data_IF_316981555138
#
_entry.id   IF_316981555138
#
_cell.length_a   1.000
_cell.length_b   1.000
_cell.length_c   1.000
_cell.angle_alpha   90.00
_cell.angle_beta   90.00
_cell.angle_gamma   90.00
#
_symmetry.space_group_name_H-M   'P 1'
#
loop_
_entity.id
_entity.type
_entity.pdbx_description
1 polymer ?
#
# COMPACT_ATOMS: atom_id res chain seq x y z
N UNK A 1 29.32 14.44 -4.19
CA UNK A 1 28.80 15.61 -4.54
C UNK A 1 27.18 15.74 -4.53
N UNK A 2 26.63 16.32 -4.20
CA UNK A 2 25.09 16.90 -4.24
C UNK A 2 25.16 17.95 -5.38
N UNK A 3 24.93 17.51 -6.51
CA UNK A 3 25.11 18.58 -7.62
C UNK A 3 23.40 18.88 -7.54
N UNK A 4 23.58 20.36 -7.24
CA UNK A 4 22.23 21.04 -7.09
C UNK A 4 22.00 21.86 -8.73
N UNK A 5 21.19 21.21 -9.44
CA UNK A 5 20.75 21.91 -10.22
C UNK A 5 19.92 22.70 -10.24
N UNK A 6 20.30 24.43 -10.29
CA UNK A 6 19.14 25.45 -10.63
C UNK A 6 18.41 25.72 -11.93
N UNK A 7 17.54 25.23 -12.39
CA UNK A 7 16.98 24.98 -13.52
C UNK A 7 16.16 26.38 -13.22
N UNK A 8 16.69 27.36 -14.73
CA UNK A 8 15.75 28.55 -14.44
C UNK A 8 14.59 28.49 -15.30
N UNK A 9 13.92 28.35 -14.38
CA UNK A 9 12.33 28.62 -13.95
C UNK A 9 11.32 28.91 -15.61
N UNK A 10 11.08 28.82 -16.28
CA UNK A 10 9.97 28.93 -17.15
C UNK A 10 9.04 29.87 -16.60
N UNK A 11 9.04 31.06 -17.23
CA UNK A 11 7.97 32.43 -16.21
C UNK A 11 6.70 32.13 -17.36
N UNK A 12 6.57 31.91 -18.35
CA UNK A 12 5.46 31.37 -19.20
C UNK A 12 5.59 29.49 -19.98
N UNK A 13 4.82 29.13 -20.04
CA UNK A 13 4.98 27.70 -21.20
C UNK A 13 4.36 26.85 -20.97
N UNK A 14 4.16 25.73 -21.92
CA UNK A 14 3.64 24.53 -21.31
C UNK A 14 4.09 23.82 -22.24
N UNK A 15 3.79 21.98 -21.42
CA UNK A 15 4.05 20.99 -22.55
C UNK A 15 2.65 19.92 -22.07
N UNK A 16 2.98 19.45 -23.35
CA UNK A 16 1.68 18.45 -23.23
C UNK A 16 2.60 17.16 -24.08
N UNK A 17 2.27 15.88 -23.37
CA UNK A 17 2.30 14.98 -23.49
C UNK A 17 1.40 13.51 -23.64
N UNK A 18 1.08 13.07 -24.98
CA UNK A 18 -0.08 12.20 -25.01
C UNK A 18 0.59 10.70 -25.52
N UNK A 19 0.37 9.56 -24.61
CA UNK A 19 0.40 7.96 -25.73
C UNK A 19 -0.84 7.37 -25.99
N UNK A 20 -1.16 6.88 -26.61
CA UNK A 20 -2.27 6.38 -27.41
C UNK A 20 -1.39 4.76 -27.22
N UNK A 21 -2.34 3.88 -27.19
CA UNK A 21 -2.13 2.43 -27.38
C UNK A 21 -3.05 1.62 -27.14
N UNK A 22 -3.61 1.42 -28.42
CA UNK A 22 -4.66 0.44 -28.08
C UNK A 22 -4.77 -0.78 -29.17
N UNK A 23 -5.81 -1.91 -28.71
CA UNK A 23 -5.70 -3.15 -29.63
C UNK A 23 -7.28 -3.18 -29.43
N UNK A 24 -8.18 -3.01 -30.49
CA UNK A 24 -9.56 -2.91 -30.57
C UNK A 24 -9.72 -4.62 -30.67
N UNK A 25 -8.91 -5.19 -30.88
CA UNK A 25 -9.42 -6.43 -31.17
C UNK A 25 -9.35 -7.31 -29.90
N UNK A 26 -8.31 -7.18 -28.88
CA UNK A 26 -8.25 -7.89 -27.73
C UNK A 26 -8.94 -6.99 -26.52
N UNK A 27 -9.49 -5.54 -26.92
CA UNK A 27 -10.10 -4.88 -25.71
C UNK A 27 -8.84 -4.09 -24.99
N UNK A 28 -7.22 -4.04 -25.13
CA UNK A 28 -6.58 -3.62 -24.38
C UNK A 28 -6.22 -2.53 -24.48
N UNK A 29 -5.80 -1.76 -23.78
CA UNK A 29 -5.53 -0.29 -24.48
C UNK A 29 -4.85 0.63 -23.05
N UNK A 30 -4.15 1.55 -23.23
CA UNK A 30 -3.43 1.82 -22.02
C UNK A 30 -3.23 3.36 -23.07
N UNK A 31 -3.50 4.73 -21.97
CA UNK A 31 -3.51 5.18 -22.80
C UNK A 31 -3.39 6.87 -21.49
N UNK A 32 -2.20 7.92 -21.98
CA UNK A 32 -1.58 8.53 -21.18
C UNK A 32 -1.40 10.09 -22.01
N UNK A 33 -2.27 10.78 -21.19
CA UNK A 33 -2.10 12.30 -21.09
C UNK A 33 -1.66 12.92 -20.14
N UNK A 34 -0.67 13.92 -20.17
CA UNK A 34 -0.09 15.05 -19.32
C UNK A 34 -0.07 16.15 -19.63
N UNK A 35 -0.15 17.61 -19.18
CA UNK A 35 -0.50 18.69 -19.81
C UNK A 35 0.56 19.62 -18.33
N UNK A 36 1.05 20.37 -18.22
CA UNK A 36 1.40 21.14 -17.34
C UNK A 36 2.17 22.77 -18.37
N UNK A 37 1.12 23.67 -17.63
CA UNK A 37 1.24 24.92 -17.98
C UNK A 37 1.71 25.72 -16.66
N UNK A 38 2.47 26.31 -17.19
CA UNK A 38 3.74 27.62 -16.02
C UNK A 38 3.19 29.22 -16.54
N UNK A 39 2.82 30.07 -15.53
CA UNK A 39 2.38 31.45 -15.89
C UNK A 39 2.89 32.23 -14.58
N UNK A 40 4.18 32.98 -14.48
CA UNK A 40 4.47 32.96 -13.54
C UNK A 40 4.77 31.90 -12.50
N UNK A 41 4.08 32.69 -11.10
CA UNK A 41 4.61 31.71 -9.94
C UNK A 41 3.40 30.75 -9.93
N UNK A 42 3.00 30.69 -10.88
CA UNK A 42 2.36 29.22 -10.93
C UNK A 42 2.42 28.49 -11.85
N UNK A 43 2.06 26.83 -11.76
CA UNK A 43 2.23 25.73 -12.05
C UNK A 43 0.51 25.34 -12.16
N UNK A 44 0.25 24.74 -13.50
CA UNK A 44 -1.05 23.72 -13.60
C UNK A 44 -0.26 22.61 -14.00
N UNK A 45 -0.73 21.33 -13.41
CA UNK A 45 -1.25 20.04 -14.43
C UNK A 45 -1.85 19.11 -14.32
N UNK A 46 -2.22 18.78 -14.89
CA UNK A 46 -3.28 17.54 -15.32
C UNK A 46 -2.56 16.20 -15.92
N UNK A 47 -2.68 14.94 -14.83
CA UNK A 47 -2.52 13.93 -15.47
C UNK A 47 -3.41 13.06 -15.80
N UNK A 48 -3.63 12.37 -16.42
CA UNK A 48 -4.64 11.36 -16.79
C UNK A 48 -4.15 9.82 -17.66
N UNK A 49 -4.67 8.86 -17.15
CA UNK A 49 -4.49 7.55 -17.15
C UNK A 49 -5.56 6.74 -17.33
N UNK A 50 -5.48 6.12 -18.36
CA UNK A 50 -6.72 5.05 -18.58
C UNK A 50 -5.90 3.71 -18.78
N UNK A 51 -6.29 2.55 -18.49
CA UNK A 51 -5.90 1.07 -18.80
C UNK A 51 -7.09 0.43 -18.58
N UNK A 52 -7.66 -0.43 -20.01
CA UNK A 52 -8.43 -1.68 -20.18
C UNK A 52 -7.83 -2.88 -20.26
N UNK A 53 -8.37 -3.77 -20.56
CA UNK A 53 -8.06 -5.16 -20.73
C UNK A 53 -9.09 -6.00 -20.59
N UNK A 54 -9.22 -6.81 -22.11
CA UNK A 54 -9.52 -8.19 -21.59
C UNK A 54 -9.16 -9.16 -22.22
N UNK A 55 -8.54 -10.26 -20.69
CA UNK A 55 -7.94 -11.54 -20.70
C UNK A 55 -8.76 -12.33 -20.56
N UNK A 56 -8.50 -13.98 -20.65
CA UNK A 56 -8.32 -15.38 -19.66
C UNK A 56 -7.52 -15.58 -19.21
N UNK A 57 -8.29 -16.06 -17.73
CA UNK A 57 -7.45 -16.47 -16.54
C UNK A 57 -7.22 -17.94 -16.99
N UNK A 58 -6.11 -19.04 -16.38
CA UNK A 58 -6.09 -19.84 -16.00
C UNK A 58 -5.47 -20.58 -14.90
N UNK A 59 -5.67 -20.52 -14.15
CA UNK A 59 -5.41 -21.20 -12.29
C UNK A 59 -5.16 -22.92 -12.74
N UNK A 60 -3.91 -23.07 -12.31
CA UNK A 60 -3.77 -24.64 -11.75
C UNK A 60 -2.97 -24.66 -10.42
N UNK A 61 -3.87 -25.41 -9.37
CA UNK A 61 -3.59 -25.62 -8.15
C UNK A 61 -3.53 -26.80 -7.74
N UNK A 62 -2.60 -27.66 -6.70
CA UNK A 62 -2.96 -28.29 -5.67
C UNK A 62 -3.31 -27.72 -3.97
N UNK A 63 -3.84 -28.31 -3.67
CA UNK A 63 -4.19 -27.61 -2.35
C UNK A 63 -4.55 -28.77 -1.37
N UNK A 64 -4.00 -28.95 -0.62
CA UNK A 64 -4.30 -30.03 0.71
C UNK A 64 -4.59 -29.43 2.19
N UNK A 65 -5.81 -29.43 2.47
CA UNK A 65 -6.19 -29.10 3.72
C UNK A 65 -6.31 -30.21 4.65
N UNK A 66 -6.12 -29.90 6.38
CA UNK A 66 -6.02 -30.67 7.11
C UNK A 66 -6.59 -29.88 8.27
N UNK A 67 -8.21 -31.12 8.40
CA UNK A 67 -9.18 -30.87 9.06
C UNK A 67 -9.05 -31.61 10.06
N UNK A 68 -8.35 -32.06 10.77
CA UNK A 68 -8.16 -32.68 12.16
C UNK A 68 -8.05 -34.48 11.90
N UNK A 69 -9.48 -34.49 11.88
CA UNK A 69 -9.11 -36.05 11.63
C UNK A 69 -9.24 -36.85 10.14
N UNK A 70 -9.14 -35.69 9.00
CA UNK A 70 -8.79 -35.89 7.51
C UNK A 70 -8.72 -35.22 6.76
N UNK A 71 -7.59 -35.70 5.92
CA UNK A 71 -7.05 -34.89 5.06
C UNK A 71 -7.39 -34.69 3.48
N UNK A 72 -7.73 -33.36 2.89
CA UNK A 72 -8.37 -33.19 1.60
C UNK A 72 -7.19 -33.11 1.22
N UNK A 73 -7.04 -33.81 -0.14
CA UNK A 73 -5.97 -33.34 -1.50
C UNK A 73 -7.37 -32.92 -2.60
N UNK A 74 -7.41 -31.69 -2.73
CA UNK A 74 -7.93 -31.36 -3.79
C UNK A 74 -6.75 -30.41 -5.12
N UNK A 75 -6.98 -31.13 -6.29
CA UNK A 75 -6.57 -30.27 -7.24
C UNK A 75 -7.52 -29.92 -8.08
N UNK A 76 -7.33 -28.34 -8.39
CA UNK A 76 -7.94 -27.49 -9.80
C UNK A 76 -7.44 -27.22 -10.71
N UNK A 77 -8.19 -27.25 -11.59
CA UNK A 77 -6.95 -27.16 -13.48
C UNK A 77 -8.15 -26.20 -13.87
N UNK A 78 -7.75 -24.55 -14.35
CA UNK A 78 -8.92 -23.73 -15.25
C UNK A 78 -8.57 -24.35 -16.35
N UNK A 79 -10.57 -23.74 -16.64
CA UNK A 79 -10.45 -23.58 -18.14
C UNK A 79 -10.43 -22.19 -18.73
N UNK A 80 -9.50 -22.19 -19.34
CA UNK A 80 -9.10 -20.49 -19.80
C UNK A 80 -10.38 -20.46 -20.74
N UNK A 81 -10.74 -20.78 -21.52
CA UNK A 81 -12.06 -20.46 -22.39
C UNK A 81 -12.88 -19.57 -21.57
N UNK A 82 -13.67 -20.47 -20.73
CA UNK A 82 -14.82 -20.14 -19.85
C UNK A 82 -14.17 -18.86 -18.71
N UNK A 83 -12.94 -18.41 -18.96
CA UNK A 83 -12.36 -18.15 -17.86
C UNK A 83 -12.29 -16.26 -18.24
N UNK A 84 -13.46 -15.44 -18.69
CA UNK A 84 -12.74 -14.30 -19.32
C UNK A 84 -13.31 -12.99 -17.90
N UNK A 85 -12.04 -12.67 -18.33
CA UNK A 85 -11.77 -11.15 -17.46
C UNK A 85 -11.78 -9.83 -18.41
N UNK A 86 -12.28 -8.70 -17.65
CA UNK A 86 -12.68 -7.54 -18.11
C UNK A 86 -12.54 -6.43 -17.01
N UNK A 87 -11.45 -5.90 -17.28
CA UNK A 87 -11.15 -4.39 -16.17
C UNK A 87 -10.87 -3.36 -16.76
N UNK A 88 -11.20 -2.27 -16.15
CA UNK A 88 -10.88 -0.47 -16.19
C UNK A 88 -10.64 0.05 -15.72
N UNK A 89 -9.47 0.83 -15.54
CA UNK A 89 -8.71 1.45 -14.49
C UNK A 89 -9.02 2.78 -15.17
N UNK A 90 -9.27 4.14 -14.41
CA UNK A 90 -9.25 5.49 -15.12
C UNK A 90 -8.04 6.51 -13.78
N UNK A 91 -7.23 6.85 -13.66
CA UNK A 91 -6.71 7.90 -12.95
C UNK A 91 -6.74 9.29 -13.44
N UNK A 92 -7.08 10.39 -12.56
CA UNK A 92 -6.78 11.41 -12.83
C UNK A 92 -6.40 12.19 -11.82
N UNK A 93 -5.07 13.12 -12.37
CA UNK A 93 -4.61 13.91 -10.91
C UNK A 93 -4.66 15.41 -11.80
N UNK A 94 -5.04 16.17 -10.96
CA UNK A 94 -5.41 17.75 -10.96
C UNK A 94 -3.94 18.31 -10.18
N UNK A 95 -2.74 19.10 -10.54
CA UNK A 95 -2.35 19.53 -9.99
C UNK A 95 -2.48 20.87 -9.84
N UNK A 96 -2.20 21.78 -8.69
CA UNK A 96 -1.62 23.35 -8.69
C UNK A 96 -0.48 24.08 -7.89
N UNK A 97 0.57 24.58 -8.42
CA UNK A 97 1.62 24.82 -7.48
C UNK A 97 1.80 26.58 -7.36
N UNK A 98 1.65 27.44 -6.09
CA UNK A 98 2.18 28.71 -6.49
C UNK A 98 3.71 28.75 -5.38
N UNK A 99 4.24 29.11 -6.00
CA UNK A 99 5.64 29.63 -5.29
C UNK A 99 6.00 30.97 -5.39
N UNK A 100 6.39 31.61 -4.17
CA UNK A 100 7.19 32.84 -4.12
C UNK A 100 8.22 32.43 -3.51
N UNK A 101 9.09 32.63 -4.13
CA UNK A 101 10.52 32.72 -3.93
C UNK A 101 10.50 33.29 -2.28
N UNK A 102 11.49 32.23 -1.26
CA UNK A 102 11.88 33.02 -0.11
C UNK A 102 10.39 33.57 0.97
N UNK A 103 9.05 32.97 0.76
CA UNK A 103 7.76 33.30 1.50
C UNK A 103 7.27 32.37 1.73
N UNK A 104 6.64 31.69 0.52
CA UNK A 104 5.32 30.90 0.40
C UNK A 104 5.21 29.56 -0.67
N UNK A 105 5.03 28.60 -0.36
CA UNK A 105 5.11 27.32 -1.01
C UNK A 105 3.09 27.13 -1.11
N UNK A 106 2.26 27.32 -1.88
CA UNK A 106 1.60 26.12 -1.90
C UNK A 106 0.81 25.18 -3.01
N UNK A 107 0.49 24.32 -2.76
CA UNK A 107 0.51 22.94 -3.33
C UNK A 107 -0.67 22.38 -3.52
N UNK A 108 -1.76 22.36 -3.86
CA UNK A 108 -3.41 21.64 -4.41
C UNK A 108 -2.53 20.22 -5.32
N UNK A 109 -3.23 19.10 -4.72
CA UNK A 109 -3.46 18.12 -5.79
C UNK A 109 -4.87 17.43 -5.48
N UNK A 110 -5.77 17.45 -6.57
CA UNK A 110 -6.70 16.74 -6.65
C UNK A 110 -6.47 15.24 -7.59
N UNK A 111 -7.00 14.03 -6.49
CA UNK A 111 -6.56 13.08 -7.36
C UNK A 111 -7.95 12.08 -7.44
N UNK A 112 -8.11 11.22 -8.29
CA UNK A 112 -9.32 10.32 -8.75
C UNK A 112 -8.95 9.02 -9.00
N UNK A 113 -9.50 7.97 -8.66
CA UNK A 113 -8.85 6.79 -9.14
C UNK A 113 -10.10 5.86 -9.54
N UNK A 114 -10.39 5.98 -10.31
CA UNK A 114 -11.86 4.93 -10.55
C UNK A 114 -11.25 3.63 -11.26
N UNK A 115 -11.88 2.37 -10.43
CA UNK A 115 -11.85 0.92 -11.33
C UNK A 115 -12.75 0.10 -11.19
N UNK A 116 -13.21 -0.61 -12.34
CA UNK A 116 -14.29 -1.48 -12.23
C UNK A 116 -13.84 -2.60 -13.35
N UNK A 117 -14.15 -3.85 -12.84
CA UNK A 117 -13.73 -5.07 -13.42
C UNK A 117 -15.59 -5.62 -13.37
N UNK A 118 -16.13 -5.59 -14.52
CA UNK A 118 -17.39 -5.46 -14.90
C UNK A 118 -17.51 -7.42 -14.62
N UNK A 119 -16.65 -8.09 -14.75
CA UNK A 119 -16.82 -9.54 -14.69
C UNK A 119 -15.10 -10.10 -14.25
N UNK A 120 -14.77 -11.10 -13.61
CA UNK A 120 -13.45 -12.02 -13.57
C UNK A 120 -14.18 -13.13 -13.48
N UNK A 121 -14.56 -14.24 -14.24
CA UNK A 121 -14.97 -15.34 -14.25
C UNK A 121 -13.92 -16.33 -14.02
N UNK A 122 -14.23 -17.08 -13.37
CA UNK A 122 -12.93 -18.53 -13.29
C UNK A 122 -13.32 -19.58 -13.45
N UNK A 123 -13.31 -20.47 -13.97
CA UNK A 123 -14.33 -21.98 -14.20
C UNK A 123 -13.22 -22.71 -13.98
N UNK A 124 -13.30 -23.86 -13.13
CA UNK A 124 -12.46 -24.57 -12.59
C UNK A 124 -12.48 -26.43 -12.44
N UNK A 125 -12.03 -26.69 -12.87
CA UNK A 125 -12.45 -28.76 -13.20
C UNK A 125 -11.81 -28.97 -11.70
N UNK A 126 -11.99 -29.38 -11.03
CA UNK A 126 -12.00 -29.97 -9.28
C UNK A 126 -11.81 -31.57 -9.23
N UNK A 127 -11.02 -32.13 -8.94
CA UNK A 127 -10.96 -33.50 -7.87
C UNK A 127 -10.39 -33.70 -6.73
N UNK A 128 -10.46 -34.52 -6.02
CA UNK A 128 -9.50 -35.14 -5.06
C UNK A 128 -8.38 -36.13 -5.95
N UNK A 129 -7.37 -35.64 -4.96
CA UNK A 129 -6.58 -36.71 -5.18
C UNK A 129 -6.35 -37.84 -5.61
N UNK A 130 -6.17 -38.87 -6.53
CA UNK A 130 -6.06 -40.24 -7.08
C UNK A 130 -8.03 -40.47 -7.24
N UNK A 131 -8.66 -39.37 -7.12
CA UNK A 131 -10.14 -39.85 -8.23
C UNK A 131 -10.19 -39.36 -9.12
N UNK A 132 -11.36 -40.43 -9.94
CA UNK A 132 -11.65 -40.20 -11.02
C UNK A 132 -13.07 -38.90 -10.90
N UNK A 133 -13.57 -38.99 -10.10
CA UNK A 133 -14.74 -38.41 -10.08
C UNK A 133 -14.16 -36.85 -10.12
N UNK A 134 -14.97 -35.73 -10.69
CA UNK A 134 -14.81 -34.04 -10.81
C UNK A 134 -15.97 -33.55 -10.18
N UNK A 135 -15.57 -32.50 -10.03
CA UNK A 135 -16.84 -31.49 -9.86
C UNK A 135 -16.50 -30.44 -9.91
N UNK A 136 -17.20 -29.41 -10.97
CA UNK A 136 -16.81 -27.85 -11.58
C UNK A 136 -16.67 -26.65 -10.28
N UNK A 137 -16.16 -26.07 -10.29
CA UNK A 137 -16.38 -24.46 -9.27
C UNK A 137 -16.20 -23.40 -10.41
N UNK A 138 -17.33 -22.45 -10.24
CA UNK A 138 -17.23 -20.81 -10.91
C UNK A 138 -17.21 -20.01 -10.19
N UNK A 139 -16.45 -19.37 -10.47
CA UNK A 139 -16.27 -17.84 -9.79
C UNK A 139 -16.10 -16.89 -10.31
N UNK A 140 -17.52 -16.09 -9.98
CA UNK A 140 -18.02 -14.61 -10.66
C UNK A 140 -17.57 -13.55 -10.05
N UNK A 141 -16.83 -12.48 -9.98
CA UNK A 141 -16.52 -11.05 -9.08
C UNK A 141 -16.44 -10.31 -10.35
N UNK A 142 -17.44 -9.32 -9.91
CA UNK A 142 -17.67 -7.71 -10.18
C UNK A 142 -16.96 -7.03 -9.00
N UNK A 143 -16.11 -6.35 -9.36
CA UNK A 143 -15.47 -5.49 -8.75
C UNK A 143 -15.80 -3.74 -9.46
N UNK A 144 -15.97 -3.10 -8.26
CA UNK A 144 -15.96 -1.02 -8.93
C UNK A 144 -15.43 -0.68 -7.61
N UNK A 145 -14.72 0.70 -7.82
CA UNK A 145 -14.37 1.54 -7.09
C UNK A 145 -14.06 3.01 -7.46
N UNK A 146 -14.16 3.68 -6.47
CA UNK A 146 -14.27 5.10 -6.88
C UNK A 146 -13.24 5.82 -5.63
N UNK A 147 -11.96 6.74 -5.71
CA UNK A 147 -11.68 7.22 -4.79
C UNK A 147 -11.03 8.90 -4.89
N UNK A 148 -11.72 9.64 -4.85
CA UNK A 148 -11.30 11.12 -5.01
C UNK A 148 -10.93 11.37 -3.43
N UNK A 149 -9.33 12.37 -3.73
CA UNK A 149 -8.66 13.02 -2.88
C UNK A 149 -7.97 13.88 -3.02
N UNK A 150 -7.92 15.11 -2.25
CA UNK A 150 -7.28 16.15 -2.24
C UNK A 150 -6.45 16.40 -1.06
N UNK A 151 -5.26 16.86 -1.30
CA UNK A 151 -3.86 17.10 -0.48
C UNK A 151 -3.81 18.23 -1.12
N UNK A 152 -3.83 19.85 0.27
CA UNK A 152 -3.27 20.78 0.25
C UNK A 152 -2.29 20.64 1.06
N UNK A 153 -0.90 21.34 0.82
CA UNK A 153 0.44 21.66 1.33
C UNK A 153 0.35 23.03 1.41
N UNK A 154 0.35 23.84 2.14
CA UNK A 154 1.03 25.20 3.28
C UNK A 154 2.65 25.19 3.02
N UNK A 155 4.03 26.04 3.22
CA UNK A 155 4.50 26.21 3.88
C UNK A 155 4.87 27.72 3.73
N UNK A 156 5.30 27.75 5.02
CA UNK A 156 5.48 29.60 5.02
C UNK A 156 7.13 29.74 5.53
N UNK A 157 7.58 30.54 4.94
CA UNK A 157 9.18 30.80 5.45
C UNK A 157 9.22 32.06 6.41
N UNK A 158 9.53 32.00 7.66
CA UNK A 158 9.58 33.06 8.43
C UNK A 158 10.95 33.71 8.57
N UNK A 159 10.86 35.01 9.28
CA UNK A 159 12.29 35.41 9.29
C UNK A 159 13.24 34.17 9.98
N UNK A 160 14.22 34.91 10.64
CA UNK A 160 15.74 33.95 11.15
C UNK A 160 15.85 32.43 11.29
N UNK A 161 15.29 32.04 9.80
CA UNK A 161 15.51 30.71 9.30
C UNK A 161 14.63 29.54 10.11
N UNK A 162 13.49 30.09 10.16
CA UNK A 162 12.01 29.25 10.77
C UNK A 162 11.45 29.11 9.03
N UNK A 163 10.59 28.17 9.60
CA UNK A 163 9.35 27.91 8.93
C UNK A 163 8.14 26.91 9.67
N UNK A 164 6.60 27.35 8.86
CA UNK A 164 5.55 26.35 9.44
C UNK A 164 5.24 26.06 8.04
N UNK A 165 5.01 24.51 8.24
CA UNK A 165 4.11 23.76 6.79
C UNK A 165 3.35 23.28 7.69
N UNK A 166 1.96 23.08 6.78
CA UNK A 166 0.83 22.65 7.24
C UNK A 166 0.28 21.92 5.56
N UNK A 167 -0.01 20.41 6.32
CA UNK A 167 -0.53 19.74 5.19
C UNK A 167 -2.19 18.80 5.72
N UNK A 168 -3.02 19.31 4.75
CA UNK A 168 -4.69 18.16 5.15
C UNK A 168 -4.83 17.59 4.06
N UNK A 169 -5.03 16.38 3.89
CA UNK A 169 -5.47 15.46 3.06
C UNK A 169 -7.12 15.15 3.21
N UNK A 170 -7.74 15.41 2.57
CA UNK A 170 -8.71 14.68 2.26
C UNK A 170 -9.35 13.30 1.26
N UNK A 171 -9.74 12.39 2.23
CA UNK A 171 -9.96 11.10 1.36
C UNK A 171 -11.14 10.39 1.25
N UNK A 172 -11.99 9.99 0.24
CA UNK A 172 -13.21 9.29 -0.24
C UNK A 172 -13.23 8.13 -0.64
N UNK A 173 -13.46 6.99 -0.40
CA UNK A 173 -13.36 5.35 -1.37
C UNK A 173 -14.84 5.18 -0.96
N UNK A 174 -15.22 4.63 -2.16
CA UNK A 174 -16.43 3.85 -2.29
C UNK A 174 -16.02 2.63 -2.82
N UNK A 175 -16.09 1.41 -2.37
CA UNK A 175 -16.10 0.04 -3.04
C UNK A 175 -16.94 -0.85 -3.01
N UNK A 176 -17.61 -1.67 -4.36
CA UNK A 176 -18.16 -2.34 -4.18
C UNK A 176 -17.84 -3.85 -4.90
N UNK A 177 -17.97 -5.05 -3.94
CA UNK A 177 -17.83 -6.15 -4.32
C UNK A 177 -18.97 -7.33 -4.52
N UNK A 178 -19.02 -7.80 -5.36
CA UNK A 178 -20.20 -9.06 -5.76
C UNK A 178 -19.45 -10.30 -6.16
N UNK A 179 -19.23 -11.28 -5.22
CA UNK A 179 -18.71 -12.39 -5.81
C UNK A 179 -19.83 -13.47 -5.55
N UNK A 180 -19.52 -14.31 -6.82
CA UNK A 180 -20.59 -15.63 -6.89
C UNK A 180 -19.52 -16.68 -6.58
N UNK A 181 -19.57 -17.83 -5.93
CA UNK A 181 -19.13 -19.14 -6.27
C UNK A 181 -20.52 -19.90 -6.07
N UNK A 182 -20.44 -21.31 -7.00
CA UNK A 182 -20.70 -22.31 -7.04
C UNK A 182 -19.71 -23.55 -7.29
N UNK A 183 -20.34 -24.53 -6.88
CA UNK A 183 -19.89 -25.78 -6.99
C UNK A 183 -20.79 -26.81 -7.43
N UNK A 184 -20.47 -27.57 -8.18
CA UNK A 184 -21.65 -28.28 -9.37
C UNK A 184 -20.75 -29.44 -9.36
N UNK A 185 -21.42 -30.56 -9.97
CA UNK A 185 -21.27 -31.68 -10.46
C UNK A 185 -22.11 -31.83 -11.77
N UNK A 186 -23.41 -31.19 -11.70
CA UNK A 186 -24.66 -30.84 -12.77
C UNK A 186 -24.91 -29.32 -12.53
N UNK A 187 -24.90 -28.43 -13.77
CA UNK A 187 -25.47 -26.77 -13.42
C UNK A 187 -26.64 -27.01 -12.60
N UNK A 188 -27.72 -27.64 -12.97
CA UNK A 188 -28.66 -27.87 -12.14
C UNK A 188 -28.96 -28.41 -11.25
N UNK A 189 -28.07 -28.93 -10.71
CA UNK A 189 -27.74 -28.98 -9.62
C UNK A 189 -26.56 -28.63 -8.40
N UNK A 190 -26.44 -27.70 -7.70
CA UNK A 190 -25.38 -26.57 -7.14
C UNK A 190 -25.54 -27.44 -5.87
N UNK A 191 -24.45 -28.08 -5.82
CA UNK A 191 -23.62 -28.45 -4.38
C UNK A 191 -23.29 -27.06 -3.17
N UNK A 192 -22.69 -26.41 -3.79
CA UNK A 192 -22.84 -24.64 -3.31
C UNK A 192 -23.34 -23.49 -4.17
N UNK A 193 -24.02 -22.97 -3.48
CA UNK A 193 -24.18 -21.52 -4.14
C UNK A 193 -23.72 -20.54 -3.26
N UNK A 194 -22.59 -19.70 -3.17
CA UNK A 194 -22.61 -18.58 -2.13
C UNK A 194 -22.49 -17.54 -2.60
N UNK A 195 -23.37 -16.24 -2.43
CA UNK A 195 -23.15 -14.91 -3.17
C UNK A 195 -22.61 -14.18 -1.66
N UNK A 196 -21.46 -13.10 -2.25
CA UNK A 196 -21.09 -12.33 -1.24
C UNK A 196 -21.18 -10.70 -2.24
N UNK A 197 -21.96 -9.58 -0.88
CA UNK A 197 -22.11 -8.69 -1.97
C UNK A 197 -21.75 -7.70 -0.91
N UNK A 198 -20.63 -6.84 -1.31
CA UNK A 198 -20.20 -5.96 0.09
C UNK A 198 -19.95 -4.61 -0.90
N UNK A 199 -20.67 -3.59 0.13
CA UNK A 199 -20.82 -2.15 -0.34
C UNK A 199 -19.58 -1.93 0.92
N UNK A 200 -19.06 -0.37 0.41
CA UNK A 200 -17.74 -0.23 1.51
C UNK A 200 -17.60 1.35 1.47
N UNK A 201 -17.91 2.10 2.22
CA UNK A 201 -17.83 3.58 2.54
C UNK A 201 -16.42 3.98 3.10
N UNK A 202 -15.40 4.46 2.95
CA UNK A 202 -14.11 5.26 3.76
C UNK A 202 -14.06 6.33 3.63
N UNK A 203 -14.32 7.45 4.80
CA UNK A 203 -14.05 8.73 4.72
C UNK A 203 -12.80 9.05 5.97
N UNK A 204 -12.04 9.77 5.17
CA UNK A 204 -10.66 9.78 6.14
C UNK A 204 -10.37 11.26 6.25
N UNK A 205 -9.94 11.87 7.00
CA UNK A 205 -8.88 13.31 6.96
C UNK A 205 -7.77 12.97 7.81
N UNK A 206 -6.90 14.01 6.86
CA UNK A 206 -5.08 13.70 7.80
C UNK A 206 -4.81 15.43 7.76
N UNK A 207 -4.95 15.76 8.70
CA UNK A 207 -4.09 17.19 9.20
C UNK A 207 -2.54 17.13 9.58
N UNK A 208 -1.35 18.01 9.36
CA UNK A 208 -0.40 17.78 9.84
C UNK A 208 0.36 19.07 9.88
N UNK A 209 0.65 19.78 10.97
CA UNK A 209 1.45 20.49 11.20
C UNK A 209 3.28 20.63 11.58
N UNK A 210 4.29 21.59 10.99
CA UNK A 210 5.30 21.05 11.44
C UNK A 210 5.71 22.69 11.45
N UNK A 211 6.74 22.81 12.27
CA UNK A 211 7.30 24.31 13.00
C UNK A 211 8.72 23.29 12.86
N UNK A 212 9.82 24.36 11.65
CA UNK A 212 11.14 23.95 11.66
C UNK A 212 11.95 25.40 11.95
N UNK A 213 13.08 25.04 12.67
CA UNK A 213 13.87 26.40 12.77
C UNK A 213 15.37 25.56 12.53
N UNK A 214 16.43 26.48 11.65
CA UNK A 214 17.44 26.26 11.47
C UNK A 214 19.02 27.00 12.30
N UNK A 215 19.44 26.61 12.47
CA UNK A 215 20.37 26.83 13.37
C UNK A 215 21.98 26.90 12.63
N UNK A 216 22.95 27.33 12.50
CA UNK A 216 23.85 26.81 11.72
C UNK A 216 24.11 25.52 11.59
N UNK A 217 24.22 24.97 12.50
CA UNK A 217 24.62 23.16 12.30
C UNK A 217 23.61 21.99 12.35
N UNK A 218 22.47 22.72 12.99
CA UNK A 218 21.25 22.41 13.72
C UNK A 218 20.02 22.78 13.13
N UNK A 219 18.98 21.56 12.84
CA UNK A 219 17.66 22.28 12.23
C UNK A 219 17.19 21.16 13.86
N UNK A 220 15.96 22.22 14.57
CA UNK A 220 14.82 21.63 15.34
C UNK A 220 13.65 21.95 14.39
N UNK A 221 13.44 20.39 14.61
CA UNK A 221 11.73 20.27 14.01
C UNK A 221 10.55 19.79 15.19
N UNK A 222 9.24 20.50 15.02
CA UNK A 222 8.61 19.83 16.19
C UNK A 222 6.98 19.83 15.05
N UNK A 223 6.37 18.70 15.53
CA UNK A 223 5.24 18.60 14.54
C UNK A 223 3.84 18.07 15.24
N UNK A 224 2.78 18.05 14.85
CA UNK A 224 1.43 17.16 15.40
C UNK A 224 1.18 17.26 14.04
N UNK A 225 0.51 15.59 13.72
CA UNK A 225 0.11 14.69 12.86
C UNK A 225 -1.77 14.49 13.63
N UNK A 226 -2.53 14.82 12.81
CA UNK A 226 -3.97 13.85 13.23
C UNK A 226 -4.53 13.15 12.08
N UNK A 227 -5.27 11.90 12.12
CA UNK A 227 -5.75 11.46 11.21
C UNK A 227 -7.02 10.73 12.09
N UNK A 228 -8.00 10.90 11.10
CA UNK A 228 -9.87 10.75 11.13
C UNK A 228 -10.13 9.89 10.53
N UNK A 229 -10.88 8.68 10.22
CA UNK A 229 -11.18 7.78 9.61
C UNK A 229 -12.67 7.29 10.41
N UNK A 230 -13.27 7.30 8.94
CA UNK A 230 -14.76 6.43 8.98
C UNK A 230 -14.64 5.04 8.37
N UNK A 231 -15.11 4.15 8.62
CA UNK A 231 -15.66 3.05 7.69
C UNK A 231 -16.50 2.31 7.82
N UNK A 232 -17.54 2.28 7.07
CA UNK A 232 -18.58 1.34 6.51
C UNK A 232 -18.60 0.11 5.61
N UNK A 233 -19.17 -0.98 6.26
CA UNK A 233 -19.18 -2.30 5.05
C UNK A 233 -20.48 -2.74 5.29
N UNK A 234 -21.67 -2.82 4.33
CA UNK A 234 -22.62 -3.43 4.25
C UNK A 234 -22.54 -4.78 3.47
N UNK A 235 -22.76 -5.50 4.26
CA UNK A 235 -22.97 -7.03 3.40
C UNK A 235 -24.46 -7.66 2.84
N UNK A 236 -24.50 -7.87 1.87
CA UNK A 236 -25.34 -8.56 1.63
C UNK A 236 -25.49 -9.97 1.46
N UNK A 237 -26.57 -10.82 0.90
CA UNK A 237 -26.27 -11.98 0.72
C UNK A 237 -26.94 -12.78 1.62
N UNK A 238 -26.00 -14.15 2.04
CA UNK A 238 -26.31 -15.56 2.98
C UNK A 238 -26.37 -14.70 4.36
N UNK A 239 -25.55 -13.70 4.93
CA UNK A 239 -25.67 -13.25 5.93
C UNK A 239 -25.40 -11.96 5.92
N UNK A 240 -26.53 -11.06 6.00
CA UNK A 240 -26.77 -9.67 5.82
C UNK A 240 -26.30 -8.86 7.35
N UNK A 241 -25.20 -8.15 7.27
CA UNK A 241 -25.22 -7.18 8.35
C UNK A 241 -24.24 -5.77 8.24
N UNK A 242 -24.25 -4.83 8.63
CA UNK A 242 -23.21 -3.97 8.81
C UNK A 242 -22.54 -3.68 10.01
N UNK A 243 -21.24 -3.33 9.19
CA UNK A 243 -20.09 -2.98 10.09
C UNK A 243 -19.70 -1.75 10.11
N UNK A 244 -18.98 -0.78 10.98
CA UNK A 244 -19.02 0.26 11.06
C UNK A 244 -17.67 0.00 12.03
N UNK A 245 -16.52 1.40 11.46
CA UNK A 245 -15.11 1.39 12.10
C UNK A 245 -14.99 2.89 12.56
N UNK A 246 -14.64 3.87 13.37
CA UNK A 246 -14.35 4.94 13.73
C UNK A 246 -12.96 4.91 14.22
N UNK A 247 -11.92 5.47 13.29
CA UNK A 247 -10.63 5.40 14.10
C UNK A 247 -10.08 6.82 13.80
N UNK A 248 -9.42 6.76 14.79
CA UNK A 248 -8.19 8.38 15.12
C UNK A 248 -6.98 7.97 15.23
N UNK A 249 -5.74 8.60 14.77
CA UNK A 249 -4.31 8.47 15.22
C UNK A 249 -3.92 9.78 15.02
N UNK A 250 -3.22 10.02 17.03
CA UNK A 250 -2.92 11.53 16.85
C UNK A 250 -0.95 10.98 17.56
N UNK A 251 -0.49 11.83 16.22
CA UNK A 251 1.66 12.13 17.12
C UNK A 251 1.41 13.41 16.83
N UNK A 252 2.83 13.34 17.91
CA UNK A 252 3.15 14.21 18.03
C UNK A 252 4.78 13.66 18.28
N UNK A 253 5.71 14.97 17.95
CA UNK A 253 7.14 14.32 17.77
C UNK A 253 7.97 16.04 17.76
N UNK A 254 8.81 15.71 18.06
CA UNK A 254 9.87 16.63 18.15
C UNK A 254 11.35 16.11 17.47
N UNK A 255 12.01 16.45 16.67
CA UNK A 255 13.32 15.96 16.12
C UNK A 255 14.57 16.84 15.77
N UNK A 256 15.88 16.69 16.44
CA UNK A 256 16.86 17.14 16.18
C UNK A 256 17.55 16.83 14.75
N UNK A 257 18.00 17.53 14.44
CA UNK A 257 18.97 16.95 13.22
C UNK A 257 20.20 18.11 12.72
N UNK A 258 21.19 17.12 12.66
CA UNK A 258 22.66 18.33 12.43
C UNK A 258 23.51 17.11 11.02
N UNK A 259 24.94 18.05 11.16
CA UNK A 259 25.77 17.47 10.83
C UNK A 259 27.39 17.92 11.28
N UNK A 260 28.23 17.46 11.54
CA UNK A 260 29.23 17.35 11.91
C UNK A 260 30.62 16.39 10.94
N UNK A 261 31.56 17.29 10.55
CA UNK A 261 32.10 16.94 9.33
C UNK A 261 31.20 16.41 7.98
N UNK A 262 32.07 14.99 8.17
CA UNK A 262 31.78 13.57 7.22
C UNK A 262 30.06 13.32 7.95
N UNK A 263 29.61 13.24 8.83
CA UNK A 263 28.73 12.83 9.94
C UNK A 263 27.60 13.30 10.11
N UNK A 264 26.66 12.99 9.71
CA UNK A 264 25.15 13.35 9.60
C UNK A 264 23.78 12.44 10.70
N UNK A 265 23.65 13.27 11.48
CA UNK A 265 22.58 12.44 12.37
C UNK A 265 20.84 13.35 12.84
N UNK A 266 19.98 12.26 12.77
CA UNK A 266 19.13 12.82 13.21
C UNK A 266 18.19 11.94 14.01
N UNK A 267 17.79 12.29 15.74
CA UNK A 267 17.09 12.00 16.70
C UNK A 267 15.71 12.58 16.13
N UNK A 268 14.34 11.65 16.59
CA UNK A 268 13.55 11.90 16.96
C UNK A 268 12.68 11.51 17.70
N UNK A 269 12.16 11.71 19.28
CA UNK A 269 11.08 11.48 20.35
C UNK A 269 9.82 11.86 19.54
N UNK A 270 8.73 11.05 19.48
CA UNK A 270 7.07 11.03 19.85
C UNK A 270 6.40 9.95 20.14
N UNK A 271 5.01 10.59 20.25
CA UNK A 271 4.20 9.64 20.72
C UNK A 271 2.69 9.61 20.14
N UNK A 272 2.43 8.42 19.83
CA UNK A 272 1.20 8.29 18.68
C UNK A 272 -0.02 7.36 19.88
N UNK A 273 -1.06 8.51 19.44
CA UNK A 273 -2.22 7.68 20.26
C UNK A 273 -3.05 7.16 19.00
N UNK A 274 -3.56 5.85 19.54
CA UNK A 274 -3.71 5.20 18.05
C UNK A 274 -5.67 4.82 19.20
N UNK A 275 -6.73 5.27 18.58
CA UNK A 275 -8.11 4.71 18.95
C UNK A 275 -8.72 4.20 17.69
N UNK A 276 -9.69 3.49 18.09
CA UNK A 276 -10.61 2.88 16.91
C UNK A 276 -11.82 2.57 18.45
N UNK A 277 -13.02 2.58 17.47
CA UNK A 277 -14.65 2.20 17.77
C UNK A 277 -14.35 1.46 16.97
N UNK A 278 -15.13 -0.28 17.25
CA UNK A 278 -16.00 -1.24 16.34
C UNK A 278 -17.23 -1.84 17.05
N UNK A 279 -18.26 -1.01 16.45
CA UNK A 279 -19.70 -1.47 17.55
C UNK A 279 -19.48 -0.74 18.45
N UNK A 280 -19.93 -1.78 19.78
CA UNK A 280 -19.49 -1.29 21.17
C UNK A 280 -18.01 -1.33 21.80
N UNK A 281 -17.39 -1.84 20.89
CA UNK A 281 -15.75 -1.71 21.56
C UNK A 281 -15.08 -1.18 21.40
N UNK A 282 -14.06 -0.74 22.43
CA UNK A 282 -13.58 0.69 22.03
C UNK A 282 -12.30 0.60 23.16
N UNK A 283 -11.10 0.89 22.12
CA UNK A 283 -9.82 0.59 22.39
C UNK A 283 -8.79 1.89 22.01
N UNK A 284 -8.16 1.90 23.02
CA UNK A 284 -7.09 3.69 22.65
C UNK A 284 -5.78 2.84 23.02
N UNK A 285 -4.94 2.99 22.49
CA UNK A 285 -3.16 2.31 22.86
C UNK A 285 -2.37 3.75 22.50
N UNK A 286 -0.97 3.83 23.14
CA UNK A 286 0.02 4.98 23.31
C UNK A 286 1.10 4.10 22.80
N UNK A 287 1.88 4.66 21.79
CA UNK A 287 3.07 3.94 21.48
C UNK A 287 4.38 4.66 21.88
N UNK A 288 5.28 4.85 21.79
CA UNK A 288 6.45 5.62 22.06
C UNK A 288 7.36 5.24 20.45
N UNK A 289 7.39 6.28 19.83
CA UNK A 289 7.78 6.52 18.14
C UNK A 289 8.93 7.23 18.29
N UNK A 290 9.98 6.39 18.74
CA UNK A 290 11.54 6.87 18.43
C UNK A 290 12.18 6.74 17.12
N UNK A 291 12.48 7.80 16.42
CA UNK A 291 13.13 7.46 15.15
C UNK A 291 15.10 8.03 15.45
N UNK A 292 15.72 7.11 15.04
CA UNK A 292 17.33 7.36 14.82
C UNK A 292 17.45 7.60 13.31
N UNK A 293 18.55 8.24 12.68
CA UNK A 293 18.63 8.28 11.31
C UNK A 293 20.46 8.89 11.20
N UNK A 294 21.92 7.91 10.98
CA UNK A 294 23.06 8.44 11.46
C UNK A 294 23.26 7.88 9.69
N UNK A 295 23.91 8.87 9.37
CA UNK A 295 24.76 8.67 8.21
C UNK A 295 26.35 9.10 8.08
N UNK A 296 27.56 8.42 7.93
CA UNK A 296 29.10 8.68 7.78
C UNK A 296 29.66 8.69 5.98
N UNK A 297 29.74 9.48 5.85
CA UNK A 297 30.59 9.70 4.79
C UNK A 297 32.00 9.38 4.65
N UNK A 298 32.28 8.09 4.11
CA UNK A 298 33.70 7.51 4.22
C UNK A 298 34.43 8.12 2.90
N UNK A 299 33.95 8.96 2.61
CA UNK A 299 34.79 9.95 1.13
C UNK A 299 35.20 8.59 0.22
N UNK A 300 36.33 8.69 -0.28
CA UNK A 300 36.74 7.30 -1.38
C UNK A 300 36.15 5.79 -0.70
N UNK A 301 35.59 5.07 0.68
CA UNK A 301 35.49 4.23 1.06
C UNK A 301 33.91 4.12 1.07
N UNK A 302 33.06 5.21 0.51
CA UNK A 302 31.51 4.66 0.46
C UNK A 302 30.98 5.61 1.69
N UNK A 303 29.68 5.22 1.42
CA UNK A 303 28.87 5.75 2.56
C UNK A 303 27.84 5.22 3.16
N UNK A 304 27.81 5.03 4.62
CA UNK A 304 27.36 4.23 5.53
C UNK A 304 25.94 5.32 5.82
N UNK A 305 24.97 4.34 6.42
CA UNK A 305 23.53 4.38 6.85
C UNK A 305 23.05 3.52 8.01
N UNK A 306 22.65 4.30 8.90
CA UNK A 306 22.14 3.18 10.02
C UNK A 306 20.68 3.92 10.27
N UNK A 307 19.34 3.29 10.04
CA UNK A 307 18.26 3.75 11.13
C UNK A 307 17.34 3.07 11.77
N UNK A 308 17.17 3.29 12.74
CA UNK A 308 15.65 2.91 13.57
C UNK A 308 14.87 3.77 13.69
N UNK A 309 13.47 2.74 14.30
CA UNK A 309 12.33 3.33 14.32
C UNK A 309 11.26 2.54 14.78
N UNK A 310 10.41 2.52 15.91
CA UNK A 310 9.26 2.13 16.45
C UNK A 310 8.38 2.78 16.07
N UNK A 311 7.28 1.87 15.05
CA UNK A 311 5.49 2.27 14.56
C UNK A 311 4.91 0.89 15.46
N UNK A 312 3.58 2.12 15.51
CA UNK A 312 2.29 0.75 15.67
C UNK A 312 2.05 0.56 14.47
N UNK A 313 1.34 -0.57 14.67
CA UNK A 313 0.12 -0.91 13.67
C UNK A 313 -0.79 -1.57 14.32
N UNK A 314 -2.07 -1.17 13.32
CA UNK A 314 -3.89 -1.14 14.16
C UNK A 314 -4.36 -2.27 12.93
N UNK A 315 -5.18 -2.99 13.52
CA UNK A 315 -6.26 -3.84 13.02
C UNK A 315 -6.41 -3.32 12.09
N UNK A 316 -6.89 -3.72 10.97
CA UNK A 316 -8.17 -3.64 9.96
C UNK A 316 -9.18 -3.68 10.08
N UNK A 317 -10.07 -3.08 9.53
CA UNK A 317 -11.39 -3.08 10.02
C UNK A 317 -12.44 -5.08 9.28
N UNK A 318 -11.60 -5.25 8.20
CA UNK A 318 -11.47 -6.33 8.16
C UNK A 318 -11.40 -7.93 9.04
N UNK A 319 -10.29 -7.00 9.60
CA UNK A 319 -9.47 -8.54 10.85
C UNK A 319 -10.39 -8.21 12.06
N UNK A 320 -11.13 -6.68 12.33
CA UNK A 320 -12.10 -7.09 13.22
C UNK A 320 -13.61 -7.36 13.44
N UNK A 321 -14.01 -7.22 11.85
CA UNK A 321 -15.41 -7.61 11.83
C UNK A 321 -15.51 -8.39 12.96
N UNK A 322 -16.72 -9.28 13.17
CA UNK A 322 -17.06 -10.63 13.54
C UNK A 322 -18.37 -10.92 12.28
N UNK A 323 -17.89 -10.80 10.79
CA UNK A 323 -18.52 -11.07 9.82
C UNK A 323 -17.60 -12.44 9.01
N UNK A 324 -18.74 -13.91 9.34
CA UNK A 324 -18.15 -14.99 8.74
C UNK A 324 -18.47 -14.84 7.16
N UNK A 325 -17.73 -15.34 6.34
CA UNK A 325 -18.20 -15.21 4.52
C UNK A 325 -17.29 -16.50 4.02
N UNK A 326 -18.41 -17.61 3.61
CA UNK A 326 -17.54 -18.71 2.83
C UNK A 326 -16.67 -17.82 1.68
N UNK A 327 -15.71 -19.04 1.32
CA UNK A 327 -14.80 -18.50 1.18
C UNK A 327 -15.10 -19.91 -0.87
N UNK A 328 -15.82 -20.67 0.01
CA UNK A 328 -16.37 -22.47 -0.65
C UNK A 328 -16.62 -23.07 0.28
N UNK A 329 -16.66 -24.67 -0.04
CA UNK A 329 -17.37 -25.36 0.99
C UNK A 329 -16.60 -26.17 2.12
N UNK A 330 -15.21 -25.07 1.94
CA UNK A 330 -14.01 -25.87 3.12
C UNK A 330 -13.84 -24.58 3.81
N UNK A 331 -13.58 -23.68 3.31
CA UNK A 331 -13.18 -22.83 3.94
C UNK A 331 -13.92 -21.43 4.19
N UNK A 332 -14.23 -20.46 5.78
CA UNK A 332 -14.74 -19.32 6.34
C UNK A 332 -13.25 -18.56 6.47
N UNK A 333 -13.91 -17.10 6.81
CA UNK A 333 -13.13 -16.22 7.06
C UNK A 333 -13.84 -15.32 8.11
N UNK A 334 -13.52 -15.50 8.97
CA UNK A 334 -14.00 -14.94 10.25
C UNK A 334 -13.12 -13.67 11.04
N UNK A 335 -13.37 -12.34 11.36
CA UNK A 335 -12.68 -11.52 12.34
C UNK A 335 -12.75 -11.65 13.37
N UNK A 336 -11.87 -10.61 14.04
CA UNK A 336 -11.94 -11.03 15.19
C UNK A 336 -11.89 -10.06 15.93
N UNK A 337 -12.28 -9.16 17.02
CA UNK A 337 -13.12 -7.83 17.60
C UNK A 337 -11.95 -7.93 18.53
N UNK A 338 -11.77 -8.50 19.13
CA UNK A 338 -10.38 -8.67 20.00
C UNK A 338 -8.98 -8.47 19.92
N UNK A 339 -8.99 -8.05 18.67
CA UNK A 339 -7.39 -7.83 17.84
C UNK A 339 -6.98 -6.57 18.59
N UNK A 340 -5.56 -6.91 19.34
CA UNK A 340 -4.90 -5.51 19.87
C UNK A 340 -3.71 -5.15 18.93
N UNK A 341 -3.36 -3.42 19.04
CA UNK A 341 -2.42 -3.07 18.22
C UNK A 341 -0.76 -3.63 18.09
N UNK A 342 -0.26 -3.80 17.42
CA UNK A 342 0.94 -3.68 17.84
C UNK A 342 2.59 -3.43 17.37
N UNK A 343 3.66 -3.60 17.78
CA UNK A 343 4.43 -2.76 17.84
C UNK A 343 5.75 -3.70 17.33
N UNK A 344 5.98 -2.30 15.96
CA UNK A 344 7.35 -3.00 14.91
C UNK A 344 8.40 -1.97 15.45
N UNK A 345 9.78 -2.93 15.36
CA UNK A 345 11.11 -2.20 15.90
C UNK A 345 11.81 -2.47 14.39
N UNK A 346 12.03 -1.42 13.49
CA UNK A 346 13.05 -1.66 12.80
C UNK A 346 14.37 -0.80 12.70
N UNK A 347 15.16 -2.02 12.33
CA UNK A 347 16.79 -1.46 12.11
C UNK A 347 17.00 -1.75 11.09
N UNK A 348 18.18 -0.37 10.01
CA UNK A 348 18.49 -0.62 9.31
C UNK A 348 19.57 -0.50 8.95
N UNK A 349 21.15 -1.50 8.23
CA UNK A 349 21.68 -0.72 7.80
C UNK A 349 22.22 -0.96 6.42
N UNK A 350 22.62 0.38 5.86
CA UNK A 350 23.01 -0.09 4.36
C UNK A 350 24.57 0.96 4.28
N UNK A 351 25.07 0.27 3.50
CA UNK A 351 26.40 0.98 2.90
C UNK A 351 26.94 0.64 1.56
N UNK A 352 26.97 1.92 0.76
CA UNK A 352 27.08 2.04 -0.58
C UNK A 352 28.33 2.68 -0.86
N UNK A 353 29.18 1.55 -1.90
CA UNK A 353 30.45 2.35 -2.52
C UNK A 353 30.67 1.96 -4.03
N UNK A 354 30.75 3.14 -4.73
CA UNK A 354 31.05 3.28 -6.19
C UNK A 354 32.35 3.85 -6.02
N UNK A 355 33.47 3.67 -7.25
CA UNK A 355 34.37 3.98 -7.44
C UNK A 355 34.89 3.24 -8.94
N UNK A 356 34.70 4.07 -9.58
CA UNK A 356 35.03 3.77 -11.59
C UNK A 356 33.98 2.74 -11.57
N UNK A 357 34.36 1.68 -12.43
CA UNK A 357 33.48 1.25 -13.42
C UNK A 357 32.27 -0.07 -11.91
N UNK A 358 32.91 0.00 -10.88
CA UNK A 358 32.42 -0.98 -9.60
C UNK A 358 31.35 0.14 -8.83
N UNK A 359 30.05 -0.87 -8.63
CA UNK A 359 29.52 -0.14 -7.47
C UNK A 359 29.07 -1.26 -6.90
N UNK A 360 29.01 -1.29 -5.36
CA UNK A 360 28.49 -2.62 -4.49
C UNK A 360 28.13 -1.47 -3.34
N UNK A 361 26.39 -2.12 -2.78
CA UNK A 361 25.59 -2.20 -1.82
C UNK A 361 24.81 -3.06 -0.94
N UNK A 362 25.20 -2.77 0.21
CA UNK A 362 24.99 -3.73 1.11
C UNK A 362 23.69 -3.03 1.91
N UNK A 363 22.68 -4.08 2.09
CA UNK A 363 21.37 -3.49 3.37
C UNK A 363 21.16 -4.45 3.43
N UNK A 364 21.01 -4.51 5.33
CA UNK A 364 20.56 -5.23 5.90
C UNK A 364 19.20 -4.56 7.13
N UNK A 365 18.44 -5.16 6.54
CA UNK A 365 17.17 -5.11 7.59
C UNK A 365 16.75 -6.24 8.71
N UNK A 366 16.77 -5.37 9.81
CA UNK A 366 16.77 -6.24 11.18
C UNK A 366 15.02 -5.75 11.91
N UNK A 367 14.17 -6.60 11.75
CA UNK A 367 12.53 -6.59 11.75
C UNK A 367 12.24 -7.39 13.27
N UNK A 368 11.89 -6.22 14.26
CA UNK A 368 10.74 -7.38 15.56
C UNK A 368 9.64 -7.06 15.91
N UNK A 369 8.67 -7.58 15.21
CA UNK A 369 7.05 -7.83 16.06
C UNK A 369 6.70 -8.35 17.43
N UNK A 370 6.01 -7.11 17.81
CA UNK A 370 6.09 -7.56 19.01
C UNK A 370 4.18 -7.87 19.42
N UNK A 371 3.83 -9.47 19.35
CA UNK A 371 2.51 -9.12 19.09
C UNK A 371 1.54 -9.08 17.37
N UNK A 372 2.22 -9.53 16.58
CA UNK A 372 2.07 -9.13 15.37
C UNK A 372 0.42 -9.34 15.16
N UNK A 373 -0.53 -9.01 14.66
CA UNK A 373 -1.27 -9.40 13.81
C UNK A 373 -1.01 -10.26 12.44
N UNK A 374 -1.23 -11.72 12.63
CA UNK A 374 -1.39 -12.61 11.60
C UNK A 374 -2.43 -13.55 11.52
N UNK A 375 -2.59 -14.30 10.22
CA UNK A 375 -3.72 -15.12 9.65
C UNK A 375 -3.71 -16.44 10.55
N UNK A 376 -4.63 -17.21 11.84
CA UNK A 376 -4.63 -18.51 12.39
C UNK A 376 -5.63 -19.07 11.60
N UNK A 377 -5.38 -20.55 11.30
CA UNK A 377 -6.14 -21.29 10.86
C UNK A 377 -6.74 -22.26 11.90
N UNK A 378 -8.17 -22.38 12.56
CA UNK A 378 -8.86 -23.26 12.94
C UNK A 378 -9.61 -24.82 11.94
N UNK A 379 -9.52 -25.98 12.66
CA UNK A 379 -10.78 -26.49 12.43
C UNK A 379 -12.07 -26.26 13.05
N UNK A 380 -13.03 -26.14 13.00
CA UNK A 380 -14.40 -26.18 13.49
C UNK A 380 -15.40 -26.97 12.60
N UNK A 381 -15.93 -27.44 13.13
CA UNK A 381 -16.94 -28.24 12.17
C UNK A 381 -17.04 -28.64 10.88
N UNK A 382 -15.95 -29.33 11.27
CA UNK A 382 -15.37 -29.25 9.34
C UNK A 382 -14.88 -29.35 8.77
N UNK A 383 -14.77 -27.55 9.00
CA UNK A 383 -14.47 -26.63 8.24
C UNK A 383 -13.13 -25.96 8.52
N UNK A 384 -12.32 -25.08 7.68
CA UNK A 384 -11.64 -24.24 8.33
C UNK A 384 -11.78 -23.09 8.44
N UNK A 385 -11.49 -22.52 9.37
CA UNK A 385 -12.13 -20.91 9.88
C UNK A 385 -10.42 -20.11 9.63
N UNK A 386 -10.43 -19.33 8.87
CA UNK A 386 -9.73 -17.94 8.76
C UNK A 386 -9.65 -16.97 9.68
N UNK A 387 -8.48 -16.56 10.60
CA UNK A 387 -8.86 -15.65 11.77
C UNK A 387 -7.88 -14.95 11.86
N UNK A 388 -7.72 -13.73 11.87
CA UNK A 388 -6.02 -12.85 11.90
C UNK A 388 -6.42 -12.90 14.12
N UNK A 389 -5.20 -13.03 14.39
CA UNK A 389 -4.45 -13.16 15.64
C UNK A 389 -3.67 -12.65 15.88
N UNK A 390 -3.74 -12.08 17.29
CA UNK A 390 -2.46 -11.54 17.97
C UNK A 390 -1.24 -12.46 18.27
N UNK A 391 -0.54 -13.09 17.62
CA UNK A 391 0.79 -13.75 17.42
C UNK A 391 1.95 -13.75 18.54
N UNK A 392 2.39 -14.61 18.87
CA UNK A 392 3.65 -14.58 19.11
C UNK A 392 4.79 -13.50 18.64
N UNK A 393 5.54 -13.05 19.60
CA UNK A 393 6.47 -12.07 18.97
C UNK A 393 7.19 -13.03 18.10
N UNK A 394 8.09 -12.05 16.80
CA UNK A 394 9.18 -12.93 16.19
C UNK A 394 9.73 -12.13 15.19
N UNK A 395 11.04 -12.60 14.81
CA UNK A 395 11.73 -11.62 14.44
C UNK A 395 11.76 -11.40 12.44
N UNK A 396 12.42 -10.87 11.79
CA UNK A 396 12.87 -11.29 10.74
C UNK A 396 14.57 -10.52 10.41
N UNK A 397 15.39 -11.37 10.21
CA UNK A 397 17.13 -10.37 9.30
C UNK A 397 16.68 -10.70 7.64
N UNK A 398 16.74 -9.76 6.87
CA UNK A 398 16.90 -9.35 5.25
C UNK A 398 18.10 -8.92 4.94
N UNK A 399 19.04 -9.29 4.46
CA UNK A 399 20.73 -9.14 3.82
C UNK A 399 20.51 -9.20 2.29
N UNK A 400 20.76 -8.58 1.68
CA UNK A 400 20.86 -7.76 -0.07
C UNK A 400 22.32 -7.20 0.02
N UNK A 401 22.78 -8.02 -1.13
CA UNK A 401 23.98 -7.43 -1.76
C UNK A 401 24.01 -7.16 -3.45
N UNK A 402 24.31 -5.92 -3.50
CA UNK A 402 23.91 -5.98 -4.93
C UNK A 402 25.08 -5.35 -5.31
N UNK A 403 25.81 -5.85 -6.03
CA UNK A 403 27.51 -5.57 -6.96
C UNK A 403 26.80 -5.40 -8.95
N UNK A 404 27.84 -3.96 -8.98
CA UNK A 404 27.62 -3.71 -10.43
C UNK A 404 29.13 -3.47 -10.84
N UNK A 405 29.00 -3.78 -12.23
CA UNK A 405 30.34 -3.89 -12.88
C UNK A 405 30.19 -3.31 -14.23
N UNK A 406 30.23 -1.57 -14.06
CA UNK A 406 30.15 -0.90 -15.02
C UNK A 406 31.17 -1.07 -16.10
N UNK A 407 30.91 -2.27 -17.33
CA UNK A 407 32.04 -2.53 -17.63
C UNK A 407 32.47 -2.27 -19.33
N UNK A 408 33.06 -1.14 -19.25
CA UNK A 408 33.49 -0.34 -20.42
C UNK A 408 34.42 -1.66 -20.96
N UNK A 409 35.57 -2.18 -20.59
CA UNK A 409 36.47 -2.92 -21.11
C UNK A 409 36.74 -3.99 -20.13
N UNK A 410 35.79 -5.32 -19.65
CA UNK A 410 35.67 -6.53 -19.27
C UNK A 410 35.82 -7.45 -20.56
N UNK A 411 36.97 -7.84 -21.25
CA UNK A 411 36.95 -8.23 -22.42
C UNK A 411 37.03 -8.03 -23.66
N UNK A 412 37.31 -6.40 -23.69
CA UNK A 412 38.18 -5.76 -24.87
C UNK A 412 36.30 -5.53 -25.56
N UNK A 413 35.41 -5.07 -25.40
CA UNK A 413 33.96 -4.72 -25.51
C UNK A 413 33.18 -3.91 -24.97
N UNK A 414 33.19 -2.46 -25.45
CA UNK A 414 32.85 -1.54 -25.12
C UNK A 414 31.24 -2.06 -24.50
N UNK A 415 30.81 -1.15 -23.78
CA UNK A 415 29.22 -1.01 -23.08
C UNK A 415 29.05 -2.37 -23.00
N UNK A 416 29.70 -3.38 -21.97
CA UNK A 416 28.60 -4.07 -21.60
C UNK A 416 28.44 -4.25 -19.74
N UNK A 417 26.73 -4.17 -19.66
CA UNK A 417 26.15 -3.91 -19.42
C UNK A 417 26.08 -5.48 -18.49
N UNK A 418 26.31 -5.61 -17.24
CA UNK A 418 25.76 -7.01 -16.66
C UNK A 418 24.93 -6.50 -15.28
#
# INVERSE_FOLDING_TARGET
AVVNIILRRRETGGVVNFQLSDSPHTLWGENFLSAKFNYKNSEWGIDYFNKNGKYHRRLESHETFYLGDRTIDRIKEGIEDESPSLSFINNLNLTYNLTKADKYVFNAIFRNNLSNAPYQNELNKMWAAGSTESIYSYVNNHTSSYSPALDLYFQHTLPHQQSIQVNVTGTLIHTKNNRKYKEYKDENAPLADIQTLVDGDKRSVIGEAIYEKNFKEVKLSDGVRHYQMRTENEYKGSNPTTSKMDQSQTSAFFEVQGKVKDFSYAGSVGMTRAWFKESEEEHAYYTFTPTVRLSYNLKKAGFLRYRFNISPAIPSLGSLTDVEQAMDTIQIVRGNPLLKTYQQFTNSLSYSYSKKQFNANLSVRHQYYDNPIMESIFVEDGKLILKDENQRSFQSLNAELMVGLNGATLFGVKDFLL
#
